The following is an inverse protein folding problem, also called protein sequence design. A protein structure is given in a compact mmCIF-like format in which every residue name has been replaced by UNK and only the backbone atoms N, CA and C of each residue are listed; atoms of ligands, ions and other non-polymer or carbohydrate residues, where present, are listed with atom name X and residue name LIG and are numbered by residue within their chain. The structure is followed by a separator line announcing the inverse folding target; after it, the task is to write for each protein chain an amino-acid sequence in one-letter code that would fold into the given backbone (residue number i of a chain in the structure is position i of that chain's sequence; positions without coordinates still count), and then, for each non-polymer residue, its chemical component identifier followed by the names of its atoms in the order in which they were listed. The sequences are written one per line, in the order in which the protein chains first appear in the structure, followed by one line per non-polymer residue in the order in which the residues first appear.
data_IF_400687619866
#
_entry.id   IF_400687619866
#
_cell.length_a   1.000
_cell.length_b   1.000
_cell.length_c   1.000
_cell.angle_alpha   90.00
_cell.angle_beta   90.00
_cell.angle_gamma   90.00
#
_symmetry.space_group_name_H-M   'P 1'
#
loop_
_entity.id
_entity.type
_entity.pdbx_description
1 polymer ?
#
# COMPACT_ATOMS: atom_id res chain seq x y z
N UNK A 1 -19.31 0.77 7.32
CA UNK A 1 -18.37 -0.35 8.59
C UNK A 1 -18.26 -1.27 7.74
N UNK A 2 -16.60 -1.50 7.54
CA UNK A 2 -16.16 -2.22 6.58
C UNK A 2 -16.38 -3.64 7.25
N UNK A 3 -16.83 -5.10 6.91
CA UNK A 3 -17.00 -6.29 7.40
C UNK A 3 -16.18 -6.91 6.91
N UNK A 4 -14.70 -7.32 7.77
CA UNK A 4 -13.78 -7.93 7.83
C UNK A 4 -13.76 -9.09 8.43
N UNK A 5 -13.81 -10.49 8.06
CA UNK A 5 -13.91 -11.74 8.66
C UNK A 5 -12.47 -12.53 8.57
N UNK A 6 -12.96 -13.19 9.98
CA UNK A 6 -11.30 -14.66 9.73
C UNK A 6 -11.78 -15.89 9.22
N UNK A 7 -11.33 -16.06 8.54
CA UNK A 7 -11.48 -17.35 7.60
C UNK A 7 -10.78 -18.28 8.23
N UNK A 8 -11.58 -19.15 9.16
CA UNK A 8 -11.48 -19.91 10.41
C UNK A 8 -10.88 -21.62 9.63
N UNK A 9 -11.20 -21.65 8.33
CA UNK A 9 -10.70 -23.00 7.45
C UNK A 9 -8.97 -23.20 6.95
N UNK A 10 -8.41 -21.85 7.00
CA UNK A 10 -6.89 -22.24 7.24
C UNK A 10 -5.88 -23.08 8.17
N UNK A 11 -5.08 -24.11 8.19
CA UNK A 11 -4.38 -24.99 8.66
C UNK A 11 -3.60 -24.19 9.60
N UNK A 12 -3.65 -22.62 9.86
CA UNK A 12 -2.57 -21.62 10.04
C UNK A 12 -2.95 -21.68 11.91
N UNK A 13 -2.10 -21.03 12.58
CA UNK A 13 -1.83 -20.81 13.90
C UNK A 13 -3.26 -19.39 13.97
N UNK A 14 -4.07 -19.46 14.80
CA UNK A 14 -5.02 -18.77 14.74
C UNK A 14 -4.37 -17.00 15.13
N UNK A 15 -3.39 -16.74 15.57
CA UNK A 15 -2.19 -15.64 15.31
C UNK A 15 -1.76 -15.07 14.07
N UNK A 16 -1.94 -16.31 13.09
CA UNK A 16 -1.39 -15.48 11.97
C UNK A 16 -2.69 -15.61 10.93
N UNK A 17 -4.00 -16.08 11.24
CA UNK A 17 -4.50 -16.16 10.42
C UNK A 17 -5.62 -14.48 10.90
N UNK A 18 -5.40 -14.03 11.90
CA UNK A 18 -5.53 -12.75 12.89
C UNK A 18 -4.57 -11.55 12.12
N UNK A 19 -3.47 -11.89 12.16
CA UNK A 19 -2.05 -11.28 11.42
C UNK A 19 -2.51 -10.96 10.03
N UNK A 20 -2.95 -12.16 9.25
CA UNK A 20 -3.12 -12.12 7.47
C UNK A 20 -4.64 -11.39 7.19
N UNK A 21 -5.55 -11.24 8.23
CA UNK A 21 -6.86 -10.43 8.35
C UNK A 21 -6.35 -9.06 8.26
N UNK A 22 -6.11 -8.61 9.78
CA UNK A 22 -5.81 -7.18 9.88
C UNK A 22 -4.54 -6.71 8.80
N UNK A 23 -3.56 -7.25 8.40
CA UNK A 23 -2.82 -6.83 7.27
C UNK A 23 -3.26 -6.54 5.83
N UNK A 24 -4.36 -7.65 5.33
CA UNK A 24 -4.75 -7.62 4.84
C UNK A 24 -5.87 -5.88 4.68
N UNK A 25 -6.67 -5.85 5.43
CA UNK A 25 -7.39 -4.63 6.14
C UNK A 25 -7.06 -3.29 6.02
N UNK A 26 -5.33 -3.45 6.22
CA UNK A 26 -4.57 -2.30 6.18
C UNK A 26 -4.48 -1.82 5.22
N UNK A 27 -3.67 -3.24 3.97
CA UNK A 27 -3.16 -2.47 3.10
C UNK A 27 -4.53 -2.30 1.96
N UNK A 28 -6.01 -2.82 1.90
CA UNK A 28 -6.57 -2.12 1.23
C UNK A 28 -7.29 -0.79 1.75
N UNK A 29 -6.68 -0.16 3.00
CA UNK A 29 -7.23 1.10 3.37
C UNK A 29 -9.13 0.58 3.82
N UNK A 30 -8.76 -0.37 4.20
CA UNK A 30 -10.02 -0.30 5.47
C UNK A 30 -10.19 0.11 6.61
N UNK A 31 -8.66 -0.42 7.02
CA UNK A 31 -8.18 0.40 8.63
C UNK A 31 -7.33 1.63 7.76
N UNK A 32 -7.58 2.67 8.20
CA UNK A 32 -7.00 3.89 8.00
C UNK A 32 -5.72 4.07 8.10
N UNK A 33 -4.78 4.82 7.94
CA UNK A 33 -3.64 5.94 8.41
C UNK A 33 -3.96 6.18 9.32
N UNK A 34 -3.18 6.40 10.69
CA UNK A 34 -3.98 6.70 11.89
C UNK A 34 -4.99 6.19 12.80
N UNK A 35 -5.48 5.50 12.22
CA UNK A 35 -6.52 4.43 13.35
C UNK A 35 -6.40 3.86 14.08
N UNK A 36 -6.99 4.03 15.07
CA UNK A 36 -6.79 3.16 16.23
C UNK A 36 -7.06 1.94 16.62
N UNK A 37 -6.61 0.59 17.17
CA UNK A 37 -6.53 -0.32 16.76
C UNK A 37 -6.84 -0.90 18.38
N UNK A 38 -7.64 -0.94 19.11
CA UNK A 38 -8.26 -1.55 20.03
C UNK A 38 -8.10 -3.12 20.03
N UNK A 39 -6.77 -3.86 21.08
CA UNK A 39 -7.49 -5.61 21.31
C UNK A 39 -8.55 -5.64 21.35
N UNK A 40 -9.41 -5.19 22.73
CA UNK A 40 -10.58 -5.94 23.05
C UNK A 40 -11.36 -5.92 21.99
N UNK A 41 -11.70 -4.92 21.22
CA UNK A 41 -12.95 -4.27 20.05
C UNK A 41 -12.85 -5.18 18.81
N UNK A 42 -11.10 -5.76 18.43
CA UNK A 42 -10.76 -5.74 17.33
C UNK A 42 -10.97 -7.96 17.77
N UNK A 43 -10.53 -8.27 18.89
CA UNK A 43 -11.10 -9.93 19.68
C UNK A 43 -12.59 -9.83 19.28
N UNK A 44 -13.05 -8.96 20.03
CA UNK A 44 -14.79 -9.34 19.69
C UNK A 44 -15.16 -9.27 18.54
N UNK A 45 -14.63 -8.35 17.41
CA UNK A 45 -15.18 -8.68 15.96
C UNK A 45 -14.42 -9.73 15.35
N UNK A 46 -12.94 -9.91 15.44
CA UNK A 46 -12.84 -10.94 15.05
C UNK A 46 -13.22 -12.51 15.33
N UNK A 47 -14.07 -12.76 16.87
CA UNK A 47 -14.76 -13.84 17.15
C UNK A 47 -13.25 -14.46 18.22
N UNK A 48 -12.18 -14.08 18.62
CA UNK A 48 -11.27 -14.79 19.01
C UNK A 48 -11.07 -14.10 20.53
N UNK A 49 -10.19 -14.46 21.40
CA UNK A 49 -9.44 -13.79 22.53
C UNK A 49 -8.96 -12.94 22.12
N UNK A 50 -7.98 -12.45 23.12
CA UNK A 50 -7.45 -10.86 23.09
C UNK A 50 -5.75 -11.72 22.68
N UNK A 51 -5.24 -13.07 23.13
CA UNK A 51 -3.96 -13.02 23.03
C UNK A 51 -3.63 -13.01 21.46
N UNK A 52 -4.36 -14.07 20.58
CA UNK A 52 -3.97 -14.10 19.08
C UNK A 52 -3.89 -12.70 18.29
N UNK A 53 -4.95 -11.19 18.95
CA UNK A 53 -4.71 -10.22 18.40
C UNK A 53 -3.76 -9.21 18.49
N UNK A 54 -2.86 -9.77 20.33
CA UNK A 54 -2.00 -9.11 20.97
C UNK A 54 -0.59 -9.35 19.72
N UNK A 55 -0.96 -10.79 19.62
CA UNK A 55 0.38 -11.21 18.74
C UNK A 55 0.54 -10.71 17.61
N UNK A 56 -0.58 -10.40 16.77
CA UNK A 56 -0.77 -10.47 15.44
C UNK A 56 -0.26 -9.09 15.40
N UNK A 57 -0.50 -8.02 16.18
CA UNK A 57 -0.18 -6.24 16.45
C UNK A 57 1.06 -6.21 16.83
N UNK A 58 1.83 -7.21 17.64
CA UNK A 58 3.28 -7.19 17.50
C UNK A 58 3.84 -7.36 16.07
N UNK A 59 3.64 -8.64 15.41
CA UNK A 59 4.11 -9.12 14.31
C UNK A 59 3.80 -7.77 13.29
N UNK A 60 2.68 -7.31 13.63
CA UNK A 60 2.54 -5.57 12.24
C UNK A 60 3.37 -4.53 12.60
N UNK A 61 3.63 -4.08 14.27
CA UNK A 61 4.54 -3.26 14.27
C UNK A 61 6.03 -3.96 14.10
N UNK A 62 6.38 -4.75 13.50
CA UNK A 62 7.89 -5.99 13.10
C UNK A 62 7.67 -5.33 11.93
N UNK A 63 6.39 -5.63 10.80
CA UNK A 63 6.40 -4.99 9.61
C UNK A 63 6.21 -3.40 9.34
N UNK A 64 6.11 -2.58 10.82
CA UNK A 64 6.15 -1.20 10.16
C UNK A 64 4.90 -0.61 9.78
N UNK A 65 3.37 -1.92 9.90
CA UNK A 65 2.02 -1.31 9.33
C UNK A 65 1.32 -1.06 10.59
N UNK A 66 1.59 -0.81 12.08
CA UNK A 66 1.18 -0.62 12.91
C UNK A 66 2.41 -0.05 13.92
N UNK A 67 1.88 1.18 14.82
CA UNK A 67 3.05 1.51 15.78
C UNK A 67 2.36 1.64 17.19
N UNK A 68 2.60 0.84 18.05
CA UNK A 68 2.27 0.64 19.56
C UNK A 68 1.95 1.57 20.58
N UNK A 69 1.01 2.19 20.91
CA UNK A 69 1.33 3.49 21.59
C UNK A 69 0.82 3.04 23.31
N UNK A 70 1.81 3.34 24.17
CA UNK A 70 2.01 2.90 25.18
C UNK A 70 0.60 3.35 26.01
N UNK A 71 -0.19 2.24 26.96
CA UNK A 71 -1.59 2.09 27.66
C UNK A 71 -2.65 2.75 26.71
N UNK A 72 -2.44 2.77 25.22
CA UNK A 72 -3.69 3.20 24.00
C UNK A 72 -3.70 1.86 23.09
N UNK A 73 -3.16 1.08 22.78
CA UNK A 73 -3.21 0.14 22.17
C UNK A 73 -2.32 0.34 20.77
N UNK A 74 -2.06 -0.06 19.40
CA UNK A 74 -2.12 0.61 18.95
C UNK A 74 -2.42 1.03 17.79
N UNK A 75 -1.46 2.01 16.61
CA UNK A 75 -2.45 2.50 15.69
C UNK A 75 -1.60 2.31 14.13
N UNK A 76 -3.06 2.53 13.20
CA UNK A 76 -2.12 2.16 11.90
C UNK A 76 -0.95 3.09 11.53
N UNK A 77 0.26 2.50 11.56
CA UNK A 77 0.94 3.72 10.43
C UNK A 77 1.00 4.59 9.42
N UNK A 78 1.37 5.78 9.90
CA UNK A 78 1.27 6.42 8.73
C UNK A 78 2.78 6.16 7.65
N UNK A 79 1.97 6.39 6.36
CA UNK A 79 3.88 6.38 5.87
C UNK A 79 4.37 8.25 5.71
N UNK A 80 5.51 7.79 6.05
CA UNK A 80 6.61 9.16 6.25
C UNK A 80 7.13 9.26 4.67
N UNK A 81 7.75 10.63 4.52
CA UNK A 81 8.72 10.69 3.26
C UNK A 81 9.54 10.33 3.69
N UNK A 82 10.14 10.52 5.20
CA UNK A 82 11.32 10.03 5.85
C UNK A 82 11.57 8.17 5.37
N UNK A 83 10.66 7.46 6.53
CA UNK A 83 10.21 6.21 6.54
C UNK A 83 10.48 5.82 4.97
N UNK A 84 9.84 5.88 3.87
CA UNK A 84 10.07 5.79 2.51
C UNK A 84 11.59 6.00 2.08
N UNK A 85 11.79 6.99 2.43
CA UNK A 85 13.40 6.83 1.96
C UNK A 85 14.56 6.49 2.25
N UNK A 86 14.30 5.78 3.91
CA UNK A 86 15.36 5.19 4.72
C UNK A 86 14.62 3.61 3.79
N UNK A 87 13.68 2.95 3.38
CA UNK A 87 13.71 1.84 2.99
C UNK A 87 13.78 1.64 1.51
N UNK A 88 13.82 2.72 1.13
CA UNK A 88 13.92 2.62 -0.68
C UNK A 88 15.90 2.52 -0.53
N UNK A 89 16.32 3.12 0.21
CA UNK A 89 17.69 3.35 -0.02
C UNK A 89 18.17 2.01 0.43
N UNK A 90 17.91 1.30 1.20
CA UNK A 90 18.12 0.03 1.81
C UNK A 90 17.88 -0.97 0.66
N UNK A 91 16.82 -0.74 -0.41
CA UNK A 91 15.76 -1.74 -0.89
C UNK A 91 16.96 -1.13 -2.67
N UNK A 92 17.29 -0.04 -2.92
CA UNK A 92 18.37 0.20 -3.90
C UNK A 92 19.97 -0.81 -4.34
N UNK A 93 20.53 -0.51 -2.60
CA UNK A 93 21.32 -1.48 -2.12
C UNK A 93 21.33 -2.81 -2.57
N UNK A 94 20.31 -3.01 -2.35
CA UNK A 94 19.92 -4.68 -2.39
C UNK A 94 19.69 -5.31 -3.55
N UNK A 95 18.80 -4.23 -4.44
CA UNK A 95 18.27 -4.14 -5.56
C UNK A 95 19.33 -4.28 -6.82
N UNK A 96 20.28 -3.63 -6.94
CA UNK A 96 21.24 -3.19 -7.77
C UNK A 96 22.02 -4.60 -7.95
N UNK A 97 22.48 -4.79 -6.20
CA UNK A 97 23.00 -6.46 -6.22
C UNK A 97 22.24 -8.06 -7.03
N UNK A 98 21.09 -7.77 -6.85
CA UNK A 98 20.46 -9.19 -7.44
C UNK A 98 20.61 -8.72 -8.75
N UNK A 99 20.16 -7.34 -9.37
CA UNK A 99 19.95 -7.55 -10.73
C UNK A 99 22.04 -7.83 -11.48
N UNK A 100 22.78 -7.07 -10.06
CA UNK A 100 24.21 -7.56 -10.78
C UNK A 100 24.77 -9.23 -10.88
N UNK A 101 23.71 -10.05 -9.85
CA UNK A 101 23.83 -11.63 -9.80
C UNK A 101 23.45 -12.25 -10.61
N UNK A 102 22.06 -11.58 -10.99
CA UNK A 102 20.90 -11.81 -12.36
C UNK A 102 21.52 -12.07 -13.63
N UNK A 103 22.14 -10.84 -13.70
CA UNK A 103 22.98 -10.66 -15.10
C UNK A 103 23.93 -11.70 -15.40
N UNK A 104 24.37 -12.14 -14.15
CA UNK A 104 25.91 -12.77 -14.07
C UNK A 104 25.34 -14.58 -14.31
N UNK A 105 24.14 -14.60 -14.14
CA UNK A 105 23.58 -16.27 -13.41
C UNK A 105 22.99 -16.60 -13.80
N UNK A 106 21.84 -15.62 -14.03
CA UNK A 106 20.55 -16.34 -14.55
C UNK A 106 20.06 -17.20 -15.85
N UNK A 107 19.73 -18.04 -15.78
CA UNK A 107 19.54 -19.29 -16.72
C UNK A 107 18.33 -18.94 -17.58
N UNK A 108 18.30 -19.79 -18.79
CA UNK A 108 17.28 -19.71 -19.76
C UNK A 108 15.84 -19.74 -19.00
N UNK A 109 16.11 -21.23 -18.59
CA UNK A 109 14.93 -20.88 -18.07
C UNK A 109 14.00 -19.73 -16.90
N UNK A 110 14.95 -19.50 -16.07
CA UNK A 110 14.61 -18.28 -15.28
C UNK A 110 14.54 -17.02 -16.12
N UNK A 111 15.12 -16.55 -17.06
CA UNK A 111 14.80 -15.79 -18.49
C UNK A 111 13.57 -15.96 -18.91
N UNK A 112 12.60 -17.17 -18.97
CA UNK A 112 11.30 -17.39 -19.45
C UNK A 112 10.32 -16.89 -18.50
N UNK A 113 11.06 -17.54 -17.25
CA UNK A 113 9.77 -17.42 -15.56
C UNK A 113 9.74 -15.48 -15.60
N UNK A 114 10.44 -14.92 -15.50
CA UNK A 114 11.28 -12.98 -15.56
C UNK A 114 10.12 -12.76 -16.98
N UNK A 115 10.00 -13.23 -18.24
CA UNK A 115 9.13 -12.66 -19.13
C UNK A 115 7.95 -12.60 -18.81
N UNK A 116 7.72 -14.37 -18.24
CA UNK A 116 6.15 -14.66 -17.61
C UNK A 116 5.93 -13.78 -16.93
N UNK A 117 6.38 -13.29 -15.90
CA UNK A 117 6.04 -12.26 -14.27
C UNK A 117 5.68 -11.25 -15.01
N UNK A 118 7.21 -10.25 -16.07
CA UNK A 118 6.68 -9.04 -16.45
C UNK A 118 5.44 -9.02 -17.56
N UNK A 119 4.87 -9.96 -18.04
CA UNK A 119 3.45 -10.08 -18.87
C UNK A 119 2.35 -10.42 -17.85
N UNK A 120 2.82 -11.62 -16.77
CA UNK A 120 1.13 -11.69 -15.97
C UNK A 120 0.97 -10.24 -15.07
N UNK A 121 2.03 -9.16 -14.80
CA UNK A 121 1.78 -7.90 -14.33
C UNK A 121 1.03 -7.10 -15.18
N UNK A 122 1.69 -7.40 -16.62
CA UNK A 122 0.82 -6.22 -17.51
C UNK A 122 -0.71 -6.87 -17.68
N UNK A 123 -1.00 -8.30 -17.95
CA UNK A 123 -2.70 -8.61 -18.01
C UNK A 123 -3.66 -8.40 -16.88
N UNK A 124 -2.11 -8.56 -15.85
CA UNK A 124 -3.45 -8.28 -14.35
C UNK A 124 -3.58 -6.69 -14.39
N UNK A 125 -3.10 -5.61 -15.11
CA UNK A 125 -3.52 -4.44 -15.19
C UNK A 125 -5.17 -4.28 -15.37
N UNK A 126 -5.85 -5.26 -16.29
CA UNK A 126 -6.63 -5.26 -17.15
C UNK A 126 -7.97 -5.46 -15.90
N UNK A 127 -7.47 -6.17 -14.67
CA UNK A 127 -8.67 -6.51 -13.41
C UNK A 127 -8.89 -5.60 -12.77
N UNK A 128 -8.59 -4.67 -12.71
CA UNK A 128 -8.20 -3.08 -11.76
C UNK A 128 -8.57 -4.03 -10.72
N UNK A 129 -7.43 -4.71 -9.61
CA UNK A 129 -7.26 -5.57 -8.49
C UNK A 129 -6.03 -5.29 -8.19
N UNK A 130 -5.84 -4.09 -7.28
CA UNK A 130 -4.35 -3.38 -7.00
C UNK A 130 -3.79 -4.85 -6.10
N UNK A 131 -4.54 -5.11 -5.47
CA UNK A 131 -3.83 -6.47 -4.46
C UNK A 131 -3.52 -7.17 -5.24
N UNK A 132 -4.14 -7.77 -6.53
CA UNK A 132 -3.77 -8.39 -7.11
C UNK A 132 -2.83 -8.14 -8.29
N UNK A 133 -2.50 -6.85 -8.37
CA UNK A 133 -1.47 -6.52 -9.41
C UNK A 133 0.00 -6.20 -8.64
N UNK A 134 -0.09 -5.70 -7.31
CA UNK A 134 0.96 -5.89 -6.38
C UNK A 134 1.57 -7.12 -6.26
N UNK A 135 0.69 -8.17 -5.92
CA UNK A 135 1.18 -9.58 -6.05
C UNK A 135 2.36 -9.97 -7.13
N UNK A 136 1.10 -9.44 -8.42
CA UNK A 136 2.39 -9.71 -10.02
C UNK A 136 3.79 -8.96 -9.91
N UNK A 137 3.76 -7.85 -9.45
CA UNK A 137 4.45 -6.38 -9.45
C UNK A 137 5.88 -7.98 -8.38
N UNK A 138 5.34 -8.27 -7.03
CA UNK A 138 5.91 -9.10 -6.19
C UNK A 138 6.72 -10.33 -6.84
N UNK A 139 6.16 -10.85 -7.60
CA UNK A 139 6.49 -12.17 -8.55
C UNK A 139 7.85 -11.81 -9.74
N UNK A 140 7.57 -10.46 -10.60
CA UNK A 140 8.59 -10.05 -11.52
C UNK A 140 9.90 -9.46 -10.44
N UNK A 141 10.03 -9.25 -9.28
CA UNK A 141 10.78 -8.66 -8.33
C UNK A 141 11.54 -10.10 -7.50
N UNK A 142 10.59 -10.93 -7.02
CA UNK A 142 11.03 -12.20 -6.75
C UNK A 142 11.92 -13.07 -7.69
N UNK A 143 11.55 -13.13 -8.84
CA UNK A 143 12.29 -13.88 -9.94
C UNK A 143 13.70 -13.39 -10.22
N UNK A 144 14.23 -12.67 -10.08
CA UNK A 144 14.77 -11.62 -9.98
C UNK A 144 16.09 -11.62 -9.11
N UNK A 145 15.21 -11.38 -7.33
CA UNK A 145 15.89 -12.55 -5.98
C UNK A 145 16.71 -13.60 -6.25
N UNK A 146 15.81 -14.17 -6.34
CA UNK A 146 16.02 -15.92 -6.52
C UNK A 146 16.90 -16.19 -7.44
N UNK A 147 16.96 -15.95 -8.82
CA UNK A 147 18.15 -15.96 -9.78
C UNK A 147 19.46 -15.27 -9.36
N UNK A 148 19.66 -14.31 -8.57
CA UNK A 148 20.72 -14.18 -7.77
C UNK A 148 21.95 -14.80 -7.04
N UNK A 149 21.29 -16.34 -6.66
CA UNK A 149 21.45 -17.59 -5.72
C UNK A 149 22.63 -17.28 -4.90
N UNK A 150 21.68 -15.93 -3.79
CA UNK A 150 22.72 -15.55 -3.07
C UNK A 150 21.28 -15.69 -1.84
N UNK A 151 21.55 -16.73 -0.90
CA UNK A 151 20.42 -16.84 -0.21
C UNK A 151 20.42 -16.03 1.31
N UNK A 152 21.50 -15.17 1.46
CA UNK A 152 21.48 -14.35 2.98
C UNK A 152 20.88 -12.75 1.96
N UNK A 153 21.62 -12.65 0.76
CA UNK A 153 20.20 -11.77 -0.03
C UNK A 153 18.88 -11.95 -0.32
N UNK A 154 18.54 -13.24 -0.19
CA UNK A 154 17.27 -12.76 -0.50
C UNK A 154 16.75 -13.39 0.68
N UNK A 155 17.24 -13.87 1.96
CA UNK A 155 16.80 -13.28 3.51
C UNK A 155 16.91 -11.88 4.05
N UNK A 156 17.82 -10.93 3.38
CA UNK A 156 17.04 -9.98 3.98
C UNK A 156 16.17 -8.86 3.09
N UNK A 157 16.41 -9.05 1.66
CA UNK A 157 15.06 -8.71 1.03
C UNK A 157 13.65 -9.29 1.51
N UNK A 158 13.11 -10.29 1.70
CA UNK A 158 12.59 -10.89 2.50
C UNK A 158 12.16 -10.77 3.67
N UNK A 159 12.88 -10.29 4.66
CA UNK A 159 12.55 -8.93 5.82
C UNK A 159 12.11 -7.57 5.60
N UNK A 160 12.04 -7.18 4.41
CA UNK A 160 11.85 -5.88 3.74
C UNK A 160 10.43 -5.96 3.40
N UNK A 161 10.15 -7.29 2.57
CA UNK A 161 9.53 -7.50 1.81
C UNK A 161 7.69 -6.88 2.22
N UNK A 162 7.18 -6.92 3.43
CA UNK A 162 6.26 -6.46 4.02
C UNK A 162 5.91 -5.03 4.15
N UNK A 163 7.20 -4.32 4.55
CA UNK A 163 7.06 -2.71 4.25
C UNK A 163 7.65 -2.00 2.78
N UNK A 164 8.30 -2.93 1.66
CA UNK A 164 7.94 -2.36 0.44
C UNK A 164 6.65 -2.83 0.20
N UNK A 165 5.80 -4.17 0.31
CA UNK A 165 4.54 -3.99 -0.34
C UNK A 165 3.48 -3.07 -0.02
N UNK A 166 3.65 -2.15 1.42
CA UNK A 166 2.67 -1.24 1.59
C UNK A 166 3.36 0.21 0.17
N UNK A 167 4.57 0.04 0.16
CA UNK A 167 4.47 1.50 -0.49
C UNK A 167 3.86 0.74 -2.09
N UNK A 168 3.95 -0.56 -2.33
CA UNK A 168 4.28 -0.70 -3.96
C UNK A 168 2.79 -0.93 -3.93
N UNK A 169 1.61 -0.98 -3.32
CA UNK A 169 0.05 -0.87 -3.35
C UNK A 169 -0.12 0.61 -3.35
N UNK A 170 0.54 1.48 -2.95
CA UNK A 170 0.21 2.84 -2.57
C UNK A 170 1.12 3.63 -4.46
N UNK A 171 1.84 2.74 -5.04
CA UNK A 171 2.35 3.55 -6.21
C UNK A 171 1.54 3.08 -7.30
N UNK A 172 0.59 1.80 -7.29
CA UNK A 172 -0.20 1.24 -7.90
C UNK A 172 -1.17 1.82 -8.14
N UNK A 173 -1.68 2.55 -7.31
CA UNK A 173 -2.90 3.55 -7.48
C UNK A 173 -2.99 4.57 -8.68
N UNK A 174 -1.75 5.50 -8.81
CA UNK A 174 -2.15 5.77 -10.19
C UNK A 174 -1.53 4.90 -11.27
N UNK A 175 -2.41 5.51 -12.05
CA UNK A 175 -2.44 4.85 -13.54
C UNK A 175 -1.13 5.02 -14.58
N UNK A 176 -0.75 6.42 -14.42
CA UNK A 176 0.41 6.98 -15.24
C UNK A 176 1.51 5.83 -14.75
N UNK A 177 1.59 5.52 -13.35
CA UNK A 177 2.85 4.91 -13.08
C UNK A 177 2.60 3.21 -13.24
N UNK A 178 1.21 2.69 -13.52
CA UNK A 178 1.10 1.21 -13.70
C UNK A 178 1.80 1.51 -15.09
N UNK A 179 1.43 2.21 -16.19
CA UNK A 179 1.31 1.92 -17.86
C UNK A 179 3.37 2.24 -17.68
N UNK A 180 4.27 2.91 -16.83
CA UNK A 180 5.37 2.80 -16.90
C UNK A 180 6.25 1.93 -16.50
N UNK A 181 5.49 1.31 -15.26
CA UNK A 181 6.42 0.17 -14.69
C UNK A 181 5.94 -1.26 -15.61
N UNK A 182 4.92 -1.39 -16.74
CA UNK A 182 5.17 -2.41 -17.71
C UNK A 182 6.50 -2.17 -18.42
N UNK A 183 6.34 -1.01 -18.65
CA UNK A 183 7.57 -0.64 -19.94
C UNK A 183 8.96 -0.77 -19.23
N UNK A 184 9.10 -0.68 -18.29
CA UNK A 184 10.43 -0.71 -17.19
C UNK A 184 10.34 -1.90 -16.91
N UNK A 185 10.07 -3.21 -16.81
CA UNK A 185 9.97 -4.52 -16.84
C UNK A 185 10.10 -5.32 -17.94
N UNK A 186 9.93 -4.76 -18.92
CA UNK A 186 10.27 -5.36 -19.95
C UNK A 186 11.73 -4.83 -20.35
N UNK A 187 12.07 -3.45 -20.33
CA UNK A 187 13.43 -2.90 -20.29
C UNK A 187 14.64 -3.52 -19.32
N UNK A 188 14.20 -4.21 -18.20
CA UNK A 188 14.80 -4.82 -16.85
C UNK A 188 15.11 -6.13 -17.67
N UNK A 189 14.00 -6.67 -18.20
CA UNK A 189 13.78 -8.55 -18.83
C UNK A 189 14.69 -8.14 -19.86
N UNK A 190 14.62 -7.22 -20.67
CA UNK A 190 15.91 -6.83 -22.32
C UNK A 190 17.17 -6.71 -21.86
N UNK A 191 17.36 -5.91 -20.55
CA UNK A 191 18.68 -5.72 -19.92
C UNK A 191 19.49 -6.57 -19.76
N UNK A 192 18.63 -7.68 -18.74
CA UNK A 192 19.22 -8.91 -18.07
C UNK A 192 19.99 -9.72 -18.77
N UNK A 193 18.88 -10.14 -19.94
CA UNK A 193 18.98 -11.17 -21.10
C UNK A 193 19.77 -10.74 -22.21
N UNK A 194 20.42 -9.79 -22.17
CA UNK A 194 21.26 -9.09 -23.04
C UNK A 194 22.80 -9.34 -21.81
N UNK A 195 22.63 -9.62 -20.76
CA UNK A 195 23.41 -9.19 -20.10
C UNK A 195 24.34 -8.29 -19.88
N UNK A 196 23.60 -7.27 -20.25
CA UNK A 196 24.11 -5.20 -19.83
C UNK A 196 23.68 -4.99 -18.58
N UNK A 197 24.76 -5.22 -17.67
CA UNK A 197 24.61 -4.68 -16.36
C UNK A 197 24.41 -3.23 -16.56
N UNK A 198 24.79 -2.58 -17.08
CA UNK A 198 25.35 -1.19 -16.92
C UNK A 198 23.73 -0.75 -17.05
N UNK A 199 23.25 -1.34 -18.58
CA UNK A 199 21.62 -0.75 -18.31
C UNK A 199 20.89 -1.14 -17.80
N UNK A 200 21.20 -2.77 -17.30
CA UNK A 200 20.37 -3.16 -16.33
C UNK A 200 19.99 -2.55 -15.00
N UNK A 201 20.75 -1.71 -14.36
CA UNK A 201 21.38 -1.48 -12.99
C UNK A 201 20.89 0.02 -13.25
N UNK A 202 20.71 0.75 -14.43
CA UNK A 202 20.53 2.07 -14.64
C UNK A 202 18.76 2.30 -14.52
N UNK A 203 18.00 1.30 -15.20
CA UNK A 203 16.92 1.27 -15.49
C UNK A 203 15.88 0.66 -14.12
N UNK A 204 16.88 -0.26 -13.55
CA UNK A 204 16.47 -0.58 -12.16
C UNK A 204 16.63 0.59 -11.16
N UNK A 205 17.60 1.27 -11.30
CA UNK A 205 17.52 3.37 -9.99
C UNK A 205 16.09 3.39 -10.86
N UNK A 206 16.13 4.13 -11.99
CA UNK A 206 14.84 4.56 -12.67
C UNK A 206 13.76 4.32 -11.96
N UNK A 207 13.91 2.91 -12.05
CA UNK A 207 12.08 2.00 -11.51
C UNK A 207 12.08 2.31 -10.32
N UNK A 208 12.75 2.05 -9.53
CA UNK A 208 12.91 2.51 -7.90
C UNK A 208 12.48 4.17 -7.58
N UNK A 209 13.28 5.14 -8.30
CA UNK A 209 13.25 6.70 -8.12
C UNK A 209 11.82 6.91 -8.72
N UNK A 210 11.20 6.22 -9.82
CA UNK A 210 9.93 6.72 -10.12
C UNK A 210 8.57 6.46 -8.69
N UNK A 211 8.94 5.03 -8.56
CA UNK A 211 8.03 4.60 -7.75
C UNK A 211 7.68 5.50 -6.51
N UNK A 212 9.24 6.16 -6.24
CA UNK A 212 9.60 6.85 -4.64
C UNK A 212 8.59 8.01 -5.12
N UNK A 213 8.98 8.58 -6.43
CA UNK A 213 7.97 9.81 -6.71
C UNK A 213 6.47 9.72 -6.93
N UNK A 214 5.80 9.02 -7.26
CA UNK A 214 4.64 8.52 -7.03
C UNK A 214 4.23 8.19 -5.58
N UNK A 215 4.54 7.70 -5.01
CA UNK A 215 4.35 7.76 -3.22
C UNK A 215 4.72 8.91 -2.94
N UNK A 216 5.34 10.07 -3.06
CA UNK A 216 5.64 11.59 -2.16
C UNK A 216 4.46 11.86 -2.78
N UNK A 217 4.30 11.99 -4.06
CA UNK A 217 2.68 12.85 -4.86
C UNK A 217 1.90 12.45 -4.08
N UNK A 218 1.52 10.79 -3.59
CA UNK A 218 0.38 10.31 -2.78
C UNK A 218 0.23 10.75 -1.73
N UNK A 219 1.26 10.71 -0.78
CA UNK A 219 1.57 10.96 0.64
C UNK A 219 1.26 12.83 0.42
N UNK A 220 1.65 13.62 -0.38
CA UNK A 220 1.32 15.00 -0.14
C UNK A 220 0.06 15.50 -0.74
N UNK A 221 -0.79 14.50 -1.48
CA UNK A 221 -1.98 15.10 -1.42
C UNK A 221 -3.36 14.36 -0.46
N UNK A 222 -2.34 13.47 0.55
CA UNK A 222 -3.49 13.16 1.39
C UNK A 222 -3.00 14.18 2.96
N UNK A 223 -1.41 14.34 2.59
CA UNK A 223 -1.60 15.37 3.69
C UNK A 223 -2.09 16.56 3.34
N UNK A 224 -2.58 17.11 1.97
CA UNK A 224 -2.86 18.71 1.68
C UNK A 224 -4.75 18.14 1.91
N UNK A 225 -4.92 16.67 1.94
CA UNK A 225 -6.71 17.02 2.15
C UNK A 225 -7.11 16.64 3.73
N UNK A 226 -6.20 15.93 4.55
CA UNK A 226 -5.99 16.23 6.08
C UNK A 226 -6.18 17.71 6.68
N UNK A 227 -5.19 18.71 6.14
CA UNK A 227 -5.24 19.83 6.42
C UNK A 227 -6.25 20.30 7.54
N UNK A 228 -6.21 20.44 8.42
CA UNK A 228 -7.39 21.62 9.19
C UNK A 228 -7.75 22.58 8.96
N UNK A 229 -6.85 23.45 8.25
CA UNK A 229 -7.49 24.69 8.16
C UNK A 229 -8.14 24.34 6.53
N UNK A 230 -8.04 23.48 5.38
CA UNK A 230 -8.98 23.06 4.63
C UNK A 230 -10.56 22.50 5.30
N UNK A 231 -10.19 21.82 6.04
CA UNK A 231 -11.43 21.55 6.46
C UNK A 231 -12.17 22.38 7.58
N UNK A 232 -11.40 23.67 7.62
CA UNK A 232 -12.41 24.75 7.81
C UNK A 232 -12.93 25.30 6.97
N UNK A 233 -11.87 25.50 5.87
CA UNK A 233 -12.64 26.29 4.66
C UNK A 233 -13.86 25.68 4.06
N UNK A 234 -13.71 24.52 3.94
CA UNK A 234 -15.22 23.85 3.42
C UNK A 234 -16.12 23.35 4.42
N UNK A 235 -16.19 23.76 5.83
CA UNK A 235 -17.03 23.83 6.69
C UNK A 235 -17.63 25.04 6.71
N UNK A 236 -16.41 26.27 6.63
CA UNK A 236 -17.53 27.62 6.17
C UNK A 236 -18.09 27.58 4.76
N UNK A 237 -17.70 26.90 3.97
CA UNK A 237 -18.62 27.14 2.67
C UNK A 237 -19.60 26.29 2.93
N UNK A 238 -19.89 25.44 3.74
CA UNK A 238 -20.92 24.32 3.86
C UNK A 238 -21.51 25.01 4.49
N UNK A 239 -21.48 25.82 5.27
CA UNK A 239 -22.13 26.55 6.44
C UNK A 239 -23.01 27.62 6.03
N UNK A 240 -21.97 28.26 5.22
CA UNK A 240 -22.55 29.44 4.01
C UNK A 240 -23.58 29.38 3.01
N UNK A 241 -23.57 27.67 2.68
CA UNK A 241 -24.16 27.60 1.37
C UNK A 241 -25.55 26.85 2.23
N UNK A 242 -25.49 26.88 3.43
CA UNK A 242 -27.03 26.13 4.20
C UNK A 242 -27.92 27.47 4.46
N UNK A 243 -27.02 28.49 5.18
CA UNK A 243 -27.44 29.67 5.37
C UNK A 243 -28.04 30.32 4.03
N UNK A 244 -27.24 30.12 2.87
CA UNK A 244 -28.08 31.09 1.91
C UNK A 244 -29.15 30.33 1.45
N UNK A 245 -29.32 28.94 1.57
CA UNK A 245 -30.27 27.84 0.90
C UNK A 245 -31.35 28.19 1.72
N UNK A 246 -31.78 28.77 3.26
CA UNK A 246 -32.45 29.11 4.22
C UNK A 246 -32.77 30.44 4.00
N UNK A 247 -31.77 30.89 4.06
CA UNK A 247 -32.64 32.69 3.60
C UNK A 247 -33.49 32.80 2.38
N UNK A 248 -32.76 31.85 1.55
CA UNK A 248 -33.88 31.95 0.20
C UNK A 248 -35.15 30.97 -0.10
N UNK A 249 -35.07 29.97 0.94
CA UNK A 249 -36.22 29.30 0.72
C UNK A 249 -37.55 29.86 2.13
N UNK A 250 -36.80 30.91 2.80
CA UNK A 250 -37.86 30.76 3.92
C UNK A 250 -38.52 32.46 3.95
N UNK A 251 -38.91 33.05 2.14
CA UNK A 251 -39.46 33.98 1.79
C UNK A 251 -40.39 33.65 1.41
N UNK A 252 -41.62 33.18 1.68
CA UNK A 252 -42.72 32.77 1.42
C UNK A 252 -43.86 32.05 2.29
N UNK A 253 -44.88 32.93 3.54
CA UNK A 253 -46.05 32.97 3.89
C UNK A 253 -45.90 34.38 4.44
N UNK A 254 -46.64 34.98 3.49
CA UNK A 254 -47.88 36.07 3.72
C UNK A 254 -49.27 35.76 4.21
N UNK A 255 -49.22 36.67 4.84
CA UNK A 255 -50.60 37.13 5.61
C UNK A 255 -51.81 36.77 4.92
N UNK A 256 -52.78 36.17 5.33
CA UNK A 256 -54.30 36.37 5.27
C UNK A 256 -54.98 35.70 6.26
N UNK A 257 -55.69 36.06 6.89
CA UNK A 257 -56.90 37.46 7.23
C UNK A 257 -58.11 36.72 8.61
N UNK A 258 -58.12 38.37 8.93
CA UNK A 258 -59.62 38.39 9.52
C UNK A 258 -60.44 37.62 9.77
N UNK A 259 -60.99 37.86 11.49
CA UNK A 259 -61.83 38.47 12.17
C UNK A 259 -62.70 38.76 11.06
N UNK A 260 -64.41 38.75 12.15
CA UNK A 260 -65.11 38.86 13.34
C UNK A 260 -66.32 38.37 13.40
N UNK A 261 -66.64 37.86 14.83
CA UNK A 261 -67.85 37.62 14.90
C UNK A 261 -68.10 36.65 16.29
#
# INVERSE_FOLDING_TARGET
MNDFSVDMNEYLPLRDVVFNTLRKAILKGELKPGERLMEIALAEKLGVSRTPVREAMRKLELEGLVVMIPRRGAQVANITEKDLNDVLEVRMALENLSIENACARMTEEQLDDLWKAAKNFEDTMAEGNLVKLAEADVTFHEVIYKSSDNRRLNQVLNNLREQIYRYRVEYLKDEETRNLLVKEHEEIYEAIKNRDLKKAKEISYQHIENQREAIIRSIREETKLYNPVILKEIHIVCISFFLWITITTGGCNGSKDQNPQ
#
